data_IF_736971844309
#
_entry.id   IF_736971844309
#
_cell.length_a   1.000
_cell.length_b   1.000
_cell.length_c   1.000
_cell.angle_alpha   90.00
_cell.angle_beta   90.00
_cell.angle_gamma   90.00
#
_symmetry.space_group_name_H-M   'P 1'
#
loop_
_entity.id
_entity.type
_entity.pdbx_description
1 polymer ?
#
# COMPACT_ATOMS: atom_id res chain seq x y z
N UNK A 1 49.01 44.49 0.04
CA UNK A 1 48.48 43.23 -0.25
C UNK A 1 47.22 43.23 0.02
N UNK A 2 45.85 43.84 -0.35
CA UNK A 2 44.67 43.52 0.57
C UNK A 2 44.23 42.72 0.92
N UNK A 3 43.72 42.45 2.33
CA UNK A 3 43.08 41.33 2.84
C UNK A 3 41.60 41.05 2.37
N UNK A 4 41.43 39.43 1.81
CA UNK A 4 40.04 39.18 2.11
C UNK A 4 39.28 39.33 2.40
N UNK A 5 38.21 40.47 3.10
CA UNK A 5 37.06 40.45 3.29
C UNK A 5 36.13 39.55 3.36
N UNK A 6 35.94 38.61 3.97
CA UNK A 6 35.04 37.76 4.00
C UNK A 6 33.74 37.92 3.72
N UNK A 7 33.49 37.35 2.05
CA UNK A 7 32.22 37.70 1.49
C UNK A 7 31.25 36.97 2.21
N UNK A 8 30.50 37.54 3.17
CA UNK A 8 28.77 37.18 3.99
C UNK A 8 28.17 36.40 2.61
N UNK A 9 28.01 36.25 1.53
CA UNK A 9 27.12 36.42 0.80
C UNK A 9 26.91 34.88 -0.39
N UNK A 10 27.84 34.23 -0.24
CA UNK A 10 28.39 32.67 -0.75
C UNK A 10 27.77 31.34 0.14
N UNK A 11 26.58 31.17 0.51
CA UNK A 11 25.94 30.13 1.52
C UNK A 11 27.52 28.59 0.93
N UNK A 12 27.96 28.35 1.61
CA UNK A 12 29.07 27.09 1.28
C UNK A 12 27.88 25.85 1.15
N UNK A 13 28.40 24.43 0.03
CA UNK A 13 27.11 23.46 -0.36
C UNK A 13 26.47 22.90 0.93
N UNK A 14 27.59 22.68 1.91
CA UNK A 14 27.42 22.06 3.12
C UNK A 14 25.77 22.60 4.33
N UNK A 15 25.55 24.25 3.98
CA UNK A 15 24.51 24.74 4.74
C UNK A 15 23.63 23.96 3.89
N UNK A 16 22.71 23.18 3.94
CA UNK A 16 21.71 22.80 3.91
C UNK A 16 20.59 23.38 5.42
N UNK A 17 20.07 24.07 4.97
CA UNK A 17 18.81 24.61 5.74
C UNK A 17 17.90 23.41 6.03
N UNK A 18 17.95 23.17 7.02
CA UNK A 18 17.19 22.65 7.84
C UNK A 18 15.55 23.01 8.12
N UNK A 19 14.69 22.68 7.03
CA UNK A 19 13.65 23.40 6.55
C UNK A 19 12.51 22.93 8.47
N UNK A 20 12.78 24.21 9.31
CA UNK A 20 11.67 24.18 10.47
C UNK A 20 10.49 23.80 10.15
N UNK A 21 9.91 22.71 9.92
CA UNK A 21 8.70 22.26 9.40
C UNK A 21 7.30 22.28 10.77
N UNK A 22 7.85 23.36 11.57
CA UNK A 22 6.26 23.69 12.50
C UNK A 22 6.69 25.67 12.66
N UNK A 23 5.31 26.16 12.02
CA UNK A 23 4.58 26.95 13.31
C UNK A 23 4.02 26.43 14.21
N UNK A 24 3.69 26.41 15.30
CA UNK A 24 3.04 26.13 16.49
C UNK A 24 1.92 27.21 15.92
N UNK A 25 0.53 26.28 15.47
CA UNK A 25 -0.52 26.21 15.85
C UNK A 25 -1.76 25.54 16.44
N UNK A 26 -1.24 25.13 18.13
CA UNK A 26 -2.05 24.71 18.43
C UNK A 26 -3.28 24.96 18.43
N UNK A 27 -4.51 24.87 17.28
CA UNK A 27 -5.86 24.69 17.65
C UNK A 27 -6.06 24.10 15.62
N UNK A 28 -6.40 22.57 16.13
CA UNK A 28 -7.39 22.00 15.22
C UNK A 28 -7.88 20.36 15.74
N UNK A 29 -7.45 20.05 17.31
CA UNK A 29 -8.12 19.11 17.67
C UNK A 29 -9.79 18.81 18.26
N UNK A 30 -10.43 20.06 17.38
CA UNK A 30 -11.90 19.79 17.53
C UNK A 30 -12.68 19.21 16.60
N UNK A 31 -11.92 18.42 15.41
CA UNK A 31 -12.98 18.28 14.53
C UNK A 31 -12.23 16.82 13.66
N UNK A 32 -11.55 16.17 14.40
CA UNK A 32 -11.48 15.09 14.42
C UNK A 32 -12.78 13.72 14.63
N UNK A 33 -13.37 13.02 14.01
CA UNK A 33 -14.22 12.30 13.81
C UNK A 33 -13.94 11.30 15.28
N UNK A 34 -14.35 11.45 16.32
CA UNK A 34 -13.95 10.48 17.18
C UNK A 34 -14.10 8.75 17.05
N UNK A 35 -13.82 8.46 16.44
CA UNK A 35 -14.36 6.66 15.94
C UNK A 35 -15.14 5.85 17.31
N UNK A 36 -15.87 6.70 17.86
CA UNK A 36 -16.41 5.87 19.10
C UNK A 36 -17.97 5.77 19.04
N UNK A 37 -18.45 6.31 18.12
CA UNK A 37 -19.98 5.56 17.99
C UNK A 37 -20.36 4.87 16.55
N UNK A 38 -19.52 3.66 16.68
CA UNK A 38 -20.09 2.80 16.13
C UNK A 38 -21.08 1.66 16.89
N UNK A 39 -22.25 1.86 16.85
CA UNK A 39 -22.85 1.40 17.50
C UNK A 39 -23.20 -0.31 18.14
N UNK A 40 -23.25 -0.42 18.83
CA UNK A 40 -24.18 -1.46 19.59
C UNK A 40 -25.19 -1.97 19.10
N UNK A 41 -24.98 -2.29 17.34
CA UNK A 41 -25.67 -3.65 17.12
C UNK A 41 -25.13 -4.85 17.23
N UNK A 42 -25.37 -4.82 18.18
CA UNK A 42 -24.91 -6.89 18.29
C UNK A 42 -25.81 -7.51 17.28
N UNK A 43 -25.84 -8.06 16.02
CA UNK A 43 -26.73 -9.09 15.20
C UNK A 43 -26.78 -10.41 16.25
N UNK A 44 -27.82 -10.26 17.24
CA UNK A 44 -27.69 -11.93 17.79
C UNK A 44 -27.75 -12.86 16.48
N UNK A 45 -26.68 -12.98 16.08
CA UNK A 45 -26.29 -15.03 15.47
C UNK A 45 -26.34 -15.48 16.38
N UNK A 46 -28.07 -16.63 16.50
CA UNK A 46 -28.19 -17.64 16.18
C UNK A 46 -26.71 -18.25 16.23
N UNK A 47 -26.54 -18.55 17.73
CA UNK A 47 -25.31 -19.67 17.87
C UNK A 47 -25.15 -20.65 17.81
N UNK A 48 -26.62 -20.91 17.24
CA UNK A 48 -26.68 -22.67 16.47
C UNK A 48 -26.98 -22.55 15.03
N UNK A 49 -26.19 -21.13 13.96
CA UNK A 49 -26.01 -21.65 12.60
C UNK A 49 -25.04 -22.16 12.44
N UNK A 50 -24.52 -22.02 13.12
CA UNK A 50 -22.92 -22.92 12.72
C UNK A 50 -22.46 -24.83 13.03
N UNK A 51 -22.30 -25.53 12.30
CA UNK A 51 -22.30 -26.45 12.74
C UNK A 51 -20.84 -26.72 13.02
N UNK A 52 -20.93 -26.95 14.22
CA UNK A 52 -19.49 -27.33 14.67
C UNK A 52 -18.90 -28.72 14.42
N UNK A 53 -17.82 -28.59 13.79
CA UNK A 53 -16.65 -29.85 13.24
C UNK A 53 -16.90 -30.96 13.90
N UNK A 54 -17.64 -31.04 15.48
CA UNK A 54 -17.86 -32.67 16.23
C UNK A 54 -18.78 -32.83 15.92
N UNK A 55 -19.94 -32.73 14.93
CA UNK A 55 -20.89 -33.44 14.63
C UNK A 55 -20.32 -34.22 13.13
N UNK A 56 -19.54 -34.94 13.10
CA UNK A 56 -19.17 -36.17 12.08
C UNK A 56 -20.08 -37.31 12.49
N UNK A 57 -21.39 -37.39 12.17
CA UNK A 57 -21.83 -38.15 11.59
C UNK A 57 -21.58 -39.57 12.24
N UNK A 58 -22.90 -39.89 13.43
CA UNK A 58 -23.17 -40.45 13.91
C UNK A 58 -24.52 -40.88 13.48
N UNK A 59 -24.46 -42.28 12.56
CA UNK A 59 -25.45 -43.58 12.00
C UNK A 59 -25.47 -44.48 11.00
N UNK A 60 -25.96 -45.24 10.40
CA UNK A 60 -25.37 -46.39 11.00
C UNK A 60 -25.10 -48.03 10.16
N UNK A 61 -24.43 -48.65 10.31
CA UNK A 61 -24.73 -50.10 10.13
C UNK A 61 -24.62 -50.43 7.89
N UNK A 62 -22.93 -50.61 7.51
CA UNK A 62 -22.90 -51.53 7.10
C UNK A 62 -21.95 -52.89 7.26
N UNK A 63 -22.26 -53.92 7.93
CA UNK A 63 -21.56 -54.63 8.11
C UNK A 63 -21.07 -55.71 6.89
N UNK A 64 -20.66 -55.67 6.36
CA UNK A 64 -20.03 -56.28 5.29
C UNK A 64 -18.72 -56.66 5.09
N UNK A 65 -18.02 -57.55 5.85
CA UNK A 65 -17.33 -58.39 5.52
C UNK A 65 -17.02 -59.06 4.22
N UNK A 66 -15.82 -58.43 3.14
CA UNK A 66 -15.37 -59.45 2.01
C UNK A 66 -14.00 -58.24 2.33
N UNK A 67 -13.11 -59.75 2.35
CA UNK A 67 -11.70 -60.17 2.25
C UNK A 67 -11.11 -60.07 0.87
N UNK A 68 -10.45 -58.70 0.38
CA UNK A 68 -9.40 -58.31 -1.04
C UNK A 68 -8.75 -57.40 -0.49
N UNK A 69 -7.53 -57.89 -0.06
CA UNK A 69 -6.40 -56.86 0.03
C UNK A 69 -5.86 -56.62 -1.48
N UNK A 70 -6.39 -55.36 -2.02
CA UNK A 70 -6.09 -54.98 -3.18
C UNK A 70 -4.53 -54.09 -3.06
N UNK A 71 -3.19 -53.64 -3.82
CA UNK A 71 -2.11 -52.93 -3.50
C UNK A 71 -3.44 -51.57 -3.45
N UNK A 72 -2.97 -51.00 -2.99
CA UNK A 72 -3.46 -49.65 -2.53
C UNK A 72 -3.30 -49.17 -3.70
N UNK A 73 -3.10 -47.99 -4.41
CA UNK A 73 -2.83 -47.24 -5.06
C UNK A 73 -2.21 -46.31 -4.11
N UNK A 74 -0.75 -46.38 -4.16
CA UNK A 74 0.08 -44.85 -3.53
C UNK A 74 -0.46 -44.05 -2.83
N UNK A 75 -1.07 -43.67 -1.63
CA UNK A 75 -1.70 -42.55 -1.59
C UNK A 75 -0.91 -41.09 -2.27
N UNK A 76 -1.40 -40.12 -2.84
CA UNK A 76 -0.98 -39.26 -3.62
C UNK A 76 -0.92 -37.86 -2.49
N UNK A 77 0.54 -38.21 -1.94
CA UNK A 77 1.31 -36.82 -1.07
C UNK A 77 -0.06 -35.82 -0.95
N UNK A 78 -0.64 -35.48 0.05
CA UNK A 78 -1.01 -33.62 -0.06
C UNK A 78 -0.61 -33.17 -0.59
N UNK A 79 -0.45 -32.33 -1.89
CA UNK A 79 0.23 -31.31 -2.01
C UNK A 79 0.68 -30.39 -1.05
N UNK A 80 1.50 -29.93 -0.56
CA UNK A 80 1.79 -28.75 0.65
C UNK A 80 1.74 -27.93 0.36
N UNK A 81 0.79 -27.16 1.04
CA UNK A 81 0.10 -25.65 0.99
C UNK A 81 1.33 -25.04 0.78
N UNK A 82 1.47 -23.67 -0.37
CA UNK A 82 2.86 -22.95 -0.33
C UNK A 82 3.00 -22.66 1.64
N UNK A 83 4.14 -22.02 1.90
CA UNK A 83 4.66 -21.54 2.85
C UNK A 83 4.15 -20.33 3.44
N UNK A 84 3.78 -19.85 4.52
CA UNK A 84 3.05 -18.14 4.68
C UNK A 84 4.44 -17.49 4.11
N UNK A 85 5.84 -17.73 4.32
CA UNK A 85 6.56 -16.89 4.01
C UNK A 85 6.83 -16.52 2.59
N UNK A 86 6.77 -17.72 1.50
CA UNK A 86 6.92 -17.79 0.02
C UNK A 86 5.90 -16.76 0.25
N UNK A 87 4.41 -16.85 0.22
CA UNK A 87 3.54 -16.32 -0.14
C UNK A 87 3.49 -14.23 0.01
N UNK A 88 4.08 -14.37 1.35
CA UNK A 88 4.15 -12.92 2.17
C UNK A 88 5.43 -12.76 1.09
N UNK A 89 6.70 -13.19 0.46
CA UNK A 89 7.61 -12.82 -0.28
C UNK A 89 7.24 -12.36 -1.79
N UNK A 90 5.97 -13.13 -1.96
CA UNK A 90 5.46 -12.74 -3.66
C UNK A 90 4.55 -11.69 -3.73
N UNK A 91 3.80 -11.48 -2.68
CA UNK A 91 3.10 -10.32 -2.26
C UNK A 91 3.75 -9.05 -2.21
N UNK A 92 5.31 -9.28 -1.57
CA UNK A 92 5.90 -8.26 -1.50
C UNK A 92 6.49 -7.98 -3.07
N UNK A 93 6.52 -8.72 -3.74
CA UNK A 93 7.15 -8.95 -4.88
C UNK A 93 6.36 -8.13 -5.92
N UNK A 94 4.81 -8.33 -5.51
CA UNK A 94 4.05 -7.82 -6.53
C UNK A 94 3.58 -6.28 -6.04
N UNK A 95 3.52 -6.08 -4.85
CA UNK A 95 3.42 -4.86 -4.23
C UNK A 95 4.79 -3.91 -4.87
N UNK A 96 5.53 -3.95 -5.15
CA UNK A 96 6.94 -3.19 -5.52
C UNK A 96 6.63 -3.11 -6.66
N UNK A 97 6.24 -4.25 -7.85
CA UNK A 97 6.38 -4.23 -9.10
C UNK A 97 5.08 -2.85 -9.30
N UNK A 98 3.88 -3.14 -8.55
CA UNK A 98 2.60 -2.53 -8.82
C UNK A 98 3.36 -0.95 -8.78
N UNK A 99 4.34 -0.94 -8.03
CA UNK A 99 4.69 0.64 -7.16
C UNK A 99 5.56 1.26 -7.98
N UNK A 100 6.46 0.07 -9.08
CA UNK A 100 6.89 0.65 -9.75
C UNK A 100 6.47 1.60 -11.55
N UNK A 101 5.68 0.56 -11.38
CA UNK A 101 4.20 1.09 -12.31
C UNK A 101 3.92 2.14 -12.04
N UNK A 102 2.93 2.28 -11.29
CA UNK A 102 2.12 3.70 -10.67
C UNK A 102 3.49 4.51 -10.55
N UNK A 103 4.35 5.03 -10.36
CA UNK A 103 5.29 5.52 -10.70
C UNK A 103 5.53 6.19 -12.21
N UNK A 104 5.82 5.26 -12.69
CA UNK A 104 6.52 5.56 -14.05
C UNK A 104 5.24 6.40 -14.80
N UNK A 105 3.96 5.70 -14.43
CA UNK A 105 2.61 6.23 -15.57
C UNK A 105 2.67 7.71 -14.49
N UNK A 106 2.94 7.98 -13.20
CA UNK A 106 2.80 9.28 -12.59
C UNK A 106 3.84 10.28 -13.25
N UNK A 107 4.75 9.87 -13.54
CA UNK A 107 6.19 10.73 -14.23
C UNK A 107 5.73 11.32 -15.53
N UNK A 108 4.88 10.41 -16.32
CA UNK A 108 4.54 10.23 -17.79
C UNK A 108 3.24 11.37 -17.52
N UNK A 109 2.23 11.02 -16.89
CA UNK A 109 1.00 11.91 -16.65
C UNK A 109 2.07 13.60 -16.27
N UNK A 110 2.93 13.70 -15.22
CA UNK A 110 3.56 14.95 -14.88
C UNK A 110 4.42 15.56 -15.85
N UNK A 111 5.00 14.60 -16.62
CA UNK A 111 5.46 15.06 -18.24
C UNK A 111 4.69 16.18 -19.14
N UNK A 112 3.66 15.05 -19.15
CA UNK A 112 2.46 15.41 -19.87
C UNK A 112 2.06 16.90 -20.05
N UNK A 113 1.44 16.76 -18.84
CA UNK A 113 0.97 18.31 -17.83
C UNK A 113 2.00 19.39 -18.42
N UNK A 114 3.46 19.04 -17.71
CA UNK A 114 4.74 20.28 -18.30
C UNK A 114 5.00 20.27 -20.02
N UNK A 115 5.00 19.78 -20.41
CA UNK A 115 4.63 19.76 -22.10
C UNK A 115 3.26 20.65 -22.70
N UNK A 116 2.26 20.28 -21.96
CA UNK A 116 0.73 21.00 -22.51
C UNK A 116 1.23 22.70 -22.04
N UNK A 117 2.10 22.59 -20.93
CA UNK A 117 2.06 23.77 -20.15
C UNK A 117 2.90 24.83 -20.80
N UNK A 118 3.98 24.38 -21.33
CA UNK A 118 5.24 25.30 -21.80
C UNK A 118 4.86 26.13 -23.14
N UNK A 119 3.79 25.63 -24.11
CA UNK A 119 3.56 26.98 -25.20
C UNK A 119 2.71 27.95 -24.59
N UNK A 120 2.14 27.61 -23.36
CA UNK A 120 1.32 28.89 -22.76
C UNK A 120 2.38 29.64 -22.18
N UNK A 121 3.00 29.18 -21.58
CA UNK A 121 4.05 29.93 -20.78
C UNK A 121 4.85 30.33 -21.89
N UNK A 122 5.25 30.27 -22.72
CA UNK A 122 6.29 30.60 -24.01
C UNK A 122 5.80 32.17 -24.45
N UNK A 123 4.17 31.93 -25.15
CA UNK A 123 3.62 32.94 -25.53
C UNK A 123 2.88 33.91 -24.28
N UNK A 124 3.08 33.78 -23.43
CA UNK A 124 2.91 35.03 -22.31
C UNK A 124 4.22 35.79 -22.20
N UNK A 125 5.67 34.97 -22.70
CA UNK A 125 6.88 35.52 -22.25
C UNK A 125 7.07 36.13 -23.33
N UNK A 126 6.50 35.62 -24.58
CA UNK A 126 7.26 36.90 -25.68
C UNK A 126 5.64 37.85 -25.73
N UNK A 127 4.96 37.73 -25.02
CA UNK A 127 3.78 38.83 -25.35
C UNK A 127 4.47 39.99 -24.27
N UNK A 128 5.10 39.73 -23.55
CA UNK A 128 5.65 40.50 -22.00
C UNK A 128 7.04 41.35 -22.64
N UNK A 129 7.64 40.39 -23.22
CA UNK A 129 8.95 40.73 -23.92
C UNK A 129 8.66 41.97 -25.48
N UNK A 130 7.69 41.89 -25.85
CA UNK A 130 7.44 42.59 -27.18
C UNK A 130 7.50 43.71 -26.44
N UNK A 131 8.39 45.01 -26.60
CA UNK A 131 8.15 45.90 -26.52
C UNK A 131 7.26 46.78 -27.72
N UNK A 132 5.78 47.42 -27.26
CA UNK A 132 5.22 48.36 -28.00
C UNK A 132 6.08 49.57 -28.48
#
# INVERSE_FOLDING_TARGET
MPSRSADPGIPTLTQRAEPSLYPSSAQDDADAPVLTELADDEPAYDDDAFPLLTDVADSPDASLDNAAVAPAPAQAAPAALPDATVLSARLQAEIEQLMREALADAIEEIQARMDAELPRIVARVLQDVRPG
#
